data_IF_490392520719
#
_entry.id   IF_490392520719
#
_cell.length_a   1.000
_cell.length_b   1.000
_cell.length_c   1.000
_cell.angle_alpha   90.00
_cell.angle_beta   90.00
_cell.angle_gamma   90.00
#
_symmetry.space_group_name_H-M   'P 1'
#
loop_
_entity.id
_entity.type
_entity.pdbx_description
1 polymer ?
#
# COMPACT_ATOMS: atom_id res chain seq x y z
N UNK A 1 -3.17 -47.97 70.89
CA UNK A 1 -3.49 -46.27 70.34
C UNK A 1 -2.93 -46.43 69.03
N UNK A 2 -3.91 -46.62 68.15
CA UNK A 2 -3.02 -45.91 66.68
C UNK A 2 -4.17 -44.57 66.48
N UNK A 3 -2.92 -43.85 65.79
CA UNK A 3 -3.71 -42.44 65.30
C UNK A 3 -3.59 -42.29 63.66
N UNK A 4 -4.97 -42.32 63.78
CA UNK A 4 -4.95 -42.38 61.72
C UNK A 4 -4.94 -40.76 62.03
N UNK A 5 -3.80 -40.52 60.54
CA UNK A 5 -3.72 -39.12 60.00
C UNK A 5 -4.24 -39.45 58.31
N UNK A 6 -5.65 -38.80 58.31
CA UNK A 6 -6.11 -38.74 56.93
C UNK A 6 -5.96 -37.03 55.87
N UNK A 7 -4.33 -37.48 54.76
CA UNK A 7 -4.30 -36.45 54.28
C UNK A 7 -5.52 -36.23 53.15
N UNK A 8 -6.21 -35.21 53.34
CA UNK A 8 -7.34 -34.88 52.17
C UNK A 8 -6.62 -34.04 51.29
N UNK A 9 -6.92 -34.77 49.86
CA UNK A 9 -6.22 -34.15 48.78
C UNK A 9 -7.50 -33.76 48.16
N UNK A 10 -7.99 -32.99 47.99
CA UNK A 10 -9.03 -31.83 47.30
C UNK A 10 -8.34 -30.15 46.96
N UNK A 11 -7.93 -29.85 45.70
CA UNK A 11 -8.44 -28.41 44.91
C UNK A 11 -7.14 -27.94 44.61
N UNK A 12 -5.99 -28.78 43.86
CA UNK A 12 -5.10 -28.25 43.13
C UNK A 12 -5.98 -27.78 41.70
N UNK A 13 -6.19 -29.27 40.86
CA UNK A 13 -6.66 -29.19 39.85
C UNK A 13 -7.94 -28.13 39.07
N UNK A 14 -8.34 -27.42 40.21
CA UNK A 14 -9.66 -26.89 39.84
C UNK A 14 -8.97 -24.91 39.76
N UNK A 15 -8.07 -24.92 40.59
CA UNK A 15 -7.35 -23.76 40.44
C UNK A 15 -6.23 -23.39 39.21
N UNK A 16 -5.89 -24.65 38.89
CA UNK A 16 -5.06 -24.47 37.77
C UNK A 16 -5.36 -24.26 36.24
N UNK A 17 -6.90 -25.06 36.33
CA UNK A 17 -8.04 -24.59 35.37
C UNK A 17 -8.60 -23.38 34.90
N UNK A 18 -8.90 -22.82 36.13
CA UNK A 18 -9.32 -21.03 36.52
C UNK A 18 -8.48 -20.26 36.08
N UNK A 19 -6.84 -20.50 36.61
CA UNK A 19 -5.80 -19.47 36.46
C UNK A 19 -5.09 -19.94 34.70
N UNK A 20 -5.60 -20.98 34.27
CA UNK A 20 -5.14 -21.16 32.75
C UNK A 20 -6.51 -20.25 31.56
N UNK A 21 -7.80 -20.46 32.04
CA UNK A 21 -8.77 -19.76 31.65
C UNK A 21 -8.70 -17.86 31.52
N UNK A 22 -8.39 -17.71 32.62
CA UNK A 22 -7.94 -16.77 32.83
C UNK A 22 -6.66 -15.82 32.43
N UNK A 23 -5.56 -16.29 32.43
CA UNK A 23 -4.40 -15.93 31.31
C UNK A 23 -5.22 -16.32 29.74
N UNK A 24 -5.71 -17.15 29.50
CA UNK A 24 -6.08 -17.38 28.13
C UNK A 24 -7.19 -16.00 27.65
N UNK A 25 -7.98 -15.68 28.47
CA UNK A 25 -8.87 -14.34 28.17
C UNK A 25 -7.80 -13.14 28.45
N UNK A 26 -6.53 -12.89 29.52
CA UNK A 26 -5.67 -11.72 29.54
C UNK A 26 -4.75 -11.91 27.87
N UNK A 27 -4.28 -12.64 27.59
CA UNK A 27 -4.16 -13.12 26.13
C UNK A 27 -5.07 -12.43 25.11
N UNK A 28 -5.88 -13.24 24.94
CA UNK A 28 -7.22 -12.72 23.99
C UNK A 28 -7.39 -11.21 24.16
N UNK A 29 -7.11 -10.58 25.32
CA UNK A 29 -7.66 -9.05 25.26
C UNK A 29 -6.15 -8.45 24.77
N UNK A 30 -4.97 -8.96 25.48
CA UNK A 30 -4.18 -8.14 24.63
C UNK A 30 -3.59 -8.54 23.67
N UNK A 31 -4.30 -9.42 22.95
CA UNK A 31 -4.04 -9.26 21.58
C UNK A 31 -4.98 -8.69 20.24
N UNK A 32 -6.64 -8.82 20.92
CA UNK A 32 -7.47 -7.03 20.94
C UNK A 32 -6.69 -6.19 20.76
N UNK A 33 -6.60 -5.21 21.53
CA UNK A 33 -5.85 -4.26 22.04
C UNK A 33 -4.33 -3.97 20.78
N UNK A 34 -3.71 -4.73 20.78
CA UNK A 34 -2.68 -4.68 19.61
C UNK A 34 -3.51 -4.49 18.04
N UNK A 35 -4.71 -5.24 18.13
CA UNK A 35 -4.99 -5.27 16.79
C UNK A 35 -6.03 -4.41 16.46
N UNK A 36 -6.48 -3.37 17.48
CA UNK A 36 -6.74 -1.89 17.28
C UNK A 36 -6.07 -0.98 17.51
N UNK A 37 -4.64 -1.03 18.32
CA UNK A 37 -3.84 -0.31 17.85
C UNK A 37 -2.90 0.19 16.82
N UNK A 38 -2.65 -1.51 16.07
CA UNK A 38 -2.55 -1.68 15.07
C UNK A 38 -3.03 -1.08 13.82
N UNK A 39 -4.63 -0.80 13.61
CA UNK A 39 -5.55 -0.72 12.43
C UNK A 39 -5.74 1.27 12.97
N UNK A 40 -5.08 1.83 14.04
CA UNK A 40 -4.94 2.79 13.91
C UNK A 40 -3.96 3.74 13.62
N UNK A 41 -3.44 2.80 14.03
CA UNK A 41 -1.74 2.84 13.21
C UNK A 41 -2.19 3.13 11.31
N UNK A 42 -2.55 2.61 10.94
CA UNK A 42 -2.51 2.39 9.51
C UNK A 42 -1.86 0.74 9.14
N UNK A 43 -1.41 0.43 10.13
CA UNK A 43 -0.52 -1.10 10.14
C UNK A 43 -1.47 -2.29 9.22
N UNK A 44 -0.69 -2.60 8.69
CA UNK A 44 -1.27 -4.20 8.13
C UNK A 44 -0.25 -5.09 8.33
N UNK A 45 -0.94 -6.36 8.53
CA UNK A 45 -0.02 -7.68 8.23
C UNK A 45 -0.07 -8.40 7.10
N UNK A 46 1.98 -8.32 7.34
CA UNK A 46 2.57 -8.82 6.08
C UNK A 46 3.36 -10.05 5.81
N UNK A 47 3.68 -10.90 5.29
CA UNK A 47 4.78 -11.83 5.40
C UNK A 47 6.03 -11.25 6.35
N UNK A 48 6.77 -10.01 6.16
CA UNK A 48 7.52 -9.48 7.05
C UNK A 48 7.26 -8.60 8.64
N UNK A 49 5.89 -8.92 9.04
CA UNK A 49 5.24 -8.42 9.87
C UNK A 49 4.27 -7.05 9.71
N UNK A 50 4.17 -6.35 10.63
CA UNK A 50 3.33 -5.05 10.85
C UNK A 50 3.99 -4.00 10.09
N UNK A 51 3.40 -4.00 8.37
CA UNK A 51 4.18 -2.87 7.50
C UNK A 51 2.48 -1.86 7.09
N UNK A 52 3.12 -0.72 6.26
CA UNK A 52 1.74 -0.23 5.80
C UNK A 52 2.68 -0.04 3.83
N UNK A 53 1.65 0.38 2.74
CA UNK A 53 2.03 0.38 1.37
C UNK A 53 1.95 1.78 1.21
N UNK A 54 2.90 2.68 0.77
CA UNK A 54 2.69 3.64 -0.07
C UNK A 54 2.42 3.54 -1.40
N UNK A 55 1.50 3.95 -1.88
CA UNK A 55 0.97 4.38 -3.50
C UNK A 55 1.53 5.52 -3.75
N UNK A 56 1.80 5.53 -4.68
CA UNK A 56 2.24 6.97 -5.68
C UNK A 56 2.10 7.25 -7.04
N UNK A 57 1.88 8.51 -7.48
CA UNK A 57 1.90 9.29 -8.75
C UNK A 57 3.08 9.96 -8.84
N UNK A 58 4.16 10.10 -10.09
CA UNK A 58 5.13 10.36 -10.02
C UNK A 58 5.09 10.90 -11.47
N UNK A 59 6.05 11.79 -11.49
CA UNK A 59 6.17 12.49 -13.20
C UNK A 59 7.60 11.80 -13.77
N UNK A 60 7.29 12.50 -15.18
CA UNK A 60 8.99 11.81 -15.75
C UNK A 60 10.26 12.13 -15.21
N UNK A 61 10.03 13.46 -14.78
CA UNK A 61 11.48 13.80 -13.53
C UNK A 61 11.80 13.39 -12.26
N UNK A 62 10.88 12.38 -11.91
CA UNK A 62 11.28 11.19 -10.46
C UNK A 62 10.85 12.07 -9.73
N UNK A 63 9.44 13.21 -9.43
CA UNK A 63 8.97 14.09 -8.77
C UNK A 63 7.47 13.26 -8.41
N UNK A 64 7.04 13.48 -7.14
CA UNK A 64 5.94 12.92 -6.54
C UNK A 64 4.44 13.75 -6.49
N UNK A 65 3.90 13.35 -7.39
CA UNK A 65 2.30 14.04 -7.48
C UNK A 65 1.31 14.05 -6.77
N UNK A 66 1.02 12.31 -6.02
CA UNK A 66 0.55 12.03 -5.53
C UNK A 66 0.64 10.58 -4.20
N UNK A 67 0.09 10.71 -2.91
CA UNK A 67 0.83 9.44 -2.32
C UNK A 67 -0.68 9.10 -1.89
N UNK A 68 -0.99 7.82 -1.37
CA UNK A 68 -2.35 6.94 -0.99
C UNK A 68 -1.43 5.85 0.44
N UNK A 69 -1.60 5.98 1.50
CA UNK A 69 -1.02 5.13 2.26
C UNK A 69 -2.11 4.40 2.62
N UNK A 70 -1.78 2.92 2.27
CA UNK A 70 -2.67 1.39 3.15
C UNK A 70 -2.38 1.17 4.21
N UNK A 71 -3.12 -0.36 4.53
CA UNK A 71 -2.08 -1.02 5.68
C UNK A 71 -1.44 -2.38 4.61
N UNK A 72 -0.60 -3.17 5.40
CA UNK A 72 0.56 -3.61 4.72
C UNK A 72 -0.29 -4.90 4.00
N UNK A 73 -1.04 -5.56 4.23
CA UNK A 73 -1.78 -6.26 3.62
C UNK A 73 -2.88 -5.97 2.14
N UNK A 74 -2.64 -4.59 2.31
CA UNK A 74 -4.05 -3.90 1.30
C UNK A 74 -3.46 -4.68 -0.15
N UNK A 75 -4.26 -5.41 -0.92
CA UNK A 75 -4.10 -5.33 -2.30
C UNK A 75 -3.60 -4.24 -3.04
N UNK A 76 -2.90 -3.86 -4.28
CA UNK A 76 -2.25 -2.63 -5.31
C UNK A 76 -3.65 -2.48 -5.55
N UNK A 77 -4.02 -3.65 -6.94
CA UNK A 77 -4.63 -2.75 -7.72
C UNK A 77 -6.27 -2.11 -7.61
N UNK A 78 -6.48 -1.86 -6.41
CA UNK A 78 -7.31 -1.14 -6.20
C UNK A 78 -7.02 0.20 -6.11
N UNK A 79 -5.86 0.41 -5.56
CA UNK A 79 -5.42 2.13 -5.31
C UNK A 79 -4.81 2.73 -6.03
N UNK A 80 -5.13 1.82 -7.48
CA UNK A 80 -3.90 2.27 -8.86
C UNK A 80 -5.69 4.04 -8.90
N UNK A 81 -6.77 3.69 -8.96
CA UNK A 81 -7.62 4.73 -9.73
C UNK A 81 -7.23 5.75 -8.01
N UNK A 82 -7.78 5.14 -6.57
CA UNK A 82 -7.29 6.80 -5.62
C UNK A 82 -6.38 7.29 -5.71
N UNK A 83 -4.92 6.56 -6.14
CA UNK A 83 -3.42 7.49 -6.83
C UNK A 83 -3.75 8.15 -7.69
N UNK A 84 -4.04 8.18 -9.15
CA UNK A 84 -4.97 8.98 -9.99
C UNK A 84 -5.91 9.68 -9.70
N UNK A 85 -6.56 9.97 -8.51
CA UNK A 85 -7.76 11.02 -8.49
C UNK A 85 -7.50 12.27 -8.16
N UNK A 86 -6.11 11.49 -6.82
CA UNK A 86 -5.26 12.81 -6.19
C UNK A 86 -4.32 13.34 -7.28
N UNK A 87 -4.25 12.98 -8.22
CA UNK A 87 -3.35 14.23 -9.17
C UNK A 87 -4.06 15.06 -9.92
N UNK A 88 -3.20 16.57 -8.90
CA UNK A 88 -3.74 17.90 -9.38
C UNK A 88 -2.20 18.39 -9.73
N UNK A 89 -2.04 18.86 -10.60
CA UNK A 89 -1.00 20.00 -11.70
C UNK A 89 -1.36 21.10 -11.82
N UNK A 90 -0.90 22.05 -10.75
CA UNK A 90 -1.36 23.58 -10.99
C UNK A 90 -0.84 23.73 -12.89
N UNK A 91 -1.63 24.18 -13.34
CA UNK A 91 -1.05 25.42 -14.75
C UNK A 91 -0.87 26.43 -14.58
N UNK A 92 -0.54 27.39 -15.64
CA UNK A 92 -0.03 29.19 -15.49
C UNK A 92 -1.21 29.85 -15.06
N UNK A 93 -2.90 29.56 -16.36
CA UNK A 93 -3.98 29.53 -15.83
C UNK A 93 -5.11 28.62 -16.07
N UNK A 94 -5.84 29.23 -15.07
CA UNK A 94 -7.51 27.95 -15.53
C UNK A 94 -6.82 26.94 -14.34
N UNK A 95 -8.17 25.85 -14.57
CA UNK A 95 -8.12 24.45 -13.54
C UNK A 95 -6.76 23.58 -13.38
N UNK A 96 -6.15 23.03 -12.30
CA UNK A 96 -5.21 22.32 -12.59
C UNK A 96 -5.62 20.74 -13.15
N UNK A 97 -4.42 20.82 -14.10
CA UNK A 97 -4.39 19.13 -14.86
C UNK A 97 -4.91 18.02 -14.14
N UNK A 98 -5.76 17.49 -14.04
CA UNK A 98 -6.11 15.86 -13.03
C UNK A 98 -5.70 14.92 -14.06
N UNK A 99 -6.01 15.42 -15.73
CA UNK A 99 -5.29 14.12 -16.62
C UNK A 99 -4.22 13.64 -17.42
N UNK A 100 -3.45 12.73 -16.60
CA UNK A 100 -2.49 12.33 -17.27
C UNK A 100 -2.95 11.96 -18.61
N UNK A 101 -1.70 12.23 -19.85
CA UNK A 101 -1.84 11.60 -20.98
C UNK A 101 -1.44 10.11 -21.25
N UNK A 102 -0.37 9.60 -20.24
CA UNK A 102 -0.38 8.11 -20.52
C UNK A 102 0.52 8.04 -19.04
N UNK A 103 -0.46 6.95 -18.36
CA UNK A 103 0.40 6.08 -17.72
C UNK A 103 0.86 4.84 -17.29
N UNK A 104 2.68 4.99 -16.82
CA UNK A 104 2.69 3.64 -16.90
C UNK A 104 3.07 2.85 -15.37
N UNK A 105 2.75 1.49 -15.34
CA UNK A 105 2.32 0.96 -14.34
C UNK A 105 2.21 -0.60 -14.29
N UNK A 106 3.08 -1.41 -13.22
CA UNK A 106 3.21 -2.18 -13.16
C UNK A 106 2.33 -3.65 -13.49
N UNK A 107 2.59 -4.34 -13.77
CA UNK A 107 1.54 -5.46 -14.59
C UNK A 107 0.87 -6.11 -13.22
N UNK A 108 1.30 -5.80 -12.28
CA UNK A 108 0.13 -6.20 -10.76
C UNK A 108 -1.31 -5.16 -11.37
N UNK A 109 -0.85 -4.08 -11.37
CA UNK A 109 -2.29 -2.94 -12.02
C UNK A 109 -3.20 -3.53 -12.75
N UNK A 110 -2.70 -4.69 -14.05
CA UNK A 110 -3.16 -5.12 -15.26
C UNK A 110 -4.72 -5.35 -15.56
N UNK A 111 -5.37 -5.62 -14.01
CA UNK A 111 -7.09 -5.52 -13.70
C UNK A 111 -7.79 -4.80 -15.01
N UNK A 112 -9.04 -5.56 -15.67
CA UNK A 112 -9.90 -5.25 -16.83
C UNK A 112 -10.14 -3.66 -16.19
N UNK A 113 -10.80 -3.87 -14.82
CA UNK A 113 -11.48 -2.45 -14.40
C UNK A 113 -10.51 -0.91 -14.42
N UNK A 114 -9.55 -1.22 -14.19
CA UNK A 114 -8.12 -0.16 -13.83
C UNK A 114 -7.99 0.51 -15.34
N UNK A 115 -7.91 -1.05 -16.51
CA UNK A 115 -7.67 -0.46 -18.03
C UNK A 115 -8.90 0.22 -18.42
N UNK A 116 -10.61 -0.07 -18.01
CA UNK A 116 -11.76 0.26 -17.97
C UNK A 116 -11.92 1.83 -17.83
N UNK A 117 -10.88 2.11 -16.91
CA UNK A 117 -10.88 2.82 -16.24
C UNK A 117 -10.36 4.00 -17.19
N UNK A 118 -8.82 3.84 -16.94
CA UNK A 118 -8.27 4.51 -18.10
C UNK A 118 -9.10 4.96 -19.16
N UNK A 119 -9.19 4.18 -19.87
CA UNK A 119 -10.17 3.89 -21.56
C UNK A 119 -11.35 5.38 -21.40
N UNK A 120 -11.85 4.83 -20.51
CA UNK A 120 -13.31 5.82 -19.93
C UNK A 120 -12.49 7.42 -19.61
N UNK A 121 -11.36 7.67 -19.13
CA UNK A 121 -10.49 8.70 -19.18
C UNK A 121 -9.72 9.75 -20.21
N UNK A 122 -9.79 8.34 -21.20
CA UNK A 122 -9.17 9.12 -22.16
C UNK A 122 -7.64 9.12 -22.57
N UNK A 123 -7.40 7.99 -21.16
CA UNK A 123 -5.64 7.95 -20.78
C UNK A 123 -5.18 6.83 -21.30
N UNK A 124 -3.74 7.20 -22.30
CA UNK A 124 -2.71 5.86 -22.43
C UNK A 124 -2.52 4.74 -21.54
N UNK A 125 -3.07 3.86 -21.75
CA UNK A 125 -2.65 2.40 -20.74
C UNK A 125 -1.23 1.56 -20.92
N UNK A 126 -0.40 2.24 -20.00
CA UNK A 126 1.49 1.80 -20.42
C UNK A 126 1.02 0.44 -19.04
N UNK A 127 0.93 -0.17 -19.74
CA UNK A 127 0.62 -1.24 -18.26
C UNK A 127 0.52 -2.73 -19.08
N UNK A 128 1.70 -3.77 -18.76
CA UNK A 128 1.98 -5.06 -19.17
C UNK A 128 0.75 -5.72 -18.83
N UNK A 129 0.58 -7.26 -19.83
CA UNK A 129 -0.58 -8.08 -19.62
C UNK A 129 -0.19 -8.99 -18.95
N UNK A 130 -0.49 -9.63 -18.01
CA UNK A 130 -0.07 -10.64 -16.75
C UNK A 130 -0.54 -11.86 -18.22
N UNK A 131 0.54 -13.08 -18.13
CA UNK A 131 0.38 -14.12 -18.92
C UNK A 131 -0.98 -14.92 -19.68
N UNK A 132 -1.24 -15.17 -17.89
CA UNK A 132 -2.65 -15.74 -17.78
C UNK A 132 -4.05 -15.33 -18.22
N UNK A 133 -4.02 -13.83 -18.48
CA UNK A 133 -4.76 -12.93 -19.03
C UNK A 133 -4.48 -12.76 -20.23
N UNK A 134 -3.29 -12.83 -21.03
CA UNK A 134 -3.25 -12.96 -22.20
C UNK A 134 -3.75 -14.39 -22.84
N UNK A 135 -3.94 -15.54 -22.01
CA UNK A 135 -3.76 -16.80 -22.75
C UNK A 135 -5.27 -16.48 -22.36
N UNK A 136 -5.45 -16.52 -21.14
CA UNK A 136 -7.16 -16.88 -21.32
C UNK A 136 -7.75 -15.65 -22.39
N UNK A 137 -7.51 -14.48 -22.67
CA UNK A 137 -8.26 -13.73 -23.89
C UNK A 137 -8.11 -14.78 -24.76
N UNK A 138 -6.52 -15.15 -25.52
CA UNK A 138 -6.57 -15.98 -26.23
C UNK A 138 -7.48 -17.19 -26.73
N UNK A 139 -7.48 -17.84 -25.72
CA UNK A 139 -8.83 -18.83 -25.10
C UNK A 139 -10.12 -18.06 -25.58
N UNK A 140 -10.66 -17.21 -25.09
CA UNK A 140 -12.15 -16.47 -25.33
C UNK A 140 -12.41 -15.99 -26.99
N UNK A 141 -10.94 -16.14 -27.68
CA UNK A 141 -11.34 -15.73 -29.23
C UNK A 141 -11.88 -14.00 -29.10
N UNK A 142 -12.87 -14.00 -30.22
CA UNK A 142 -13.40 -12.71 -30.41
C UNK A 142 -14.13 -12.09 -29.00
N UNK A 143 -14.77 -13.03 -28.43
CA UNK A 143 -15.53 -12.66 -26.77
C UNK A 143 -14.17 -12.19 -25.69
N UNK A 144 -13.19 -12.60 -26.40
CA UNK A 144 -11.65 -11.94 -25.48
C UNK A 144 -11.26 -10.36 -25.26
N UNK A 145 -12.14 -10.00 -25.97
CA UNK A 145 -11.59 -8.41 -26.42
C UNK A 145 -10.32 -8.17 -27.13
N UNK A 146 -9.88 -6.63 -27.85
CA UNK A 146 -8.75 -6.04 -28.10
C UNK A 146 -7.30 -6.44 -27.48
N UNK A 147 -6.77 -6.88 -28.35
CA UNK A 147 -5.30 -6.77 -27.50
C UNK A 147 -4.44 -5.94 -27.04
N UNK A 148 -3.65 -5.91 -25.89
CA UNK A 148 -3.04 -4.81 -25.03
C UNK A 148 -1.84 -4.51 -26.00
N UNK A 149 -1.89 -2.81 -26.40
CA UNK A 149 -0.82 -2.43 -27.12
C UNK A 149 0.24 -2.04 -26.07
N UNK A 150 1.77 -2.47 -25.96
CA UNK A 150 2.14 -2.37 -24.72
C UNK A 150 3.80 -1.72 -25.77
N UNK A 151 3.23 -0.47 -25.02
CA UNK A 151 4.47 0.59 -25.52
C UNK A 151 5.84 0.21 -24.74
N UNK A 152 7.06 -0.31 -25.21
CA UNK A 152 7.89 -0.71 -24.48
C UNK A 152 9.12 0.92 -23.92
N UNK A 153 8.78 1.47 -25.07
CA UNK A 153 9.86 2.66 -24.19
C UNK A 153 8.77 3.61 -23.48
N UNK A 154 7.66 3.87 -23.78
CA UNK A 154 7.48 4.53 -21.96
C UNK A 154 7.35 3.66 -20.97
N UNK A 155 7.07 2.13 -21.08
CA UNK A 155 7.12 1.88 -20.03
C UNK A 155 8.03 1.71 -19.43
N UNK A 156 9.58 1.99 -20.06
CA UNK A 156 10.91 2.37 -19.44
C UNK A 156 10.48 3.19 -18.11
N UNK A 157 9.75 4.38 -18.66
CA UNK A 157 9.50 5.45 -17.52
C UNK A 157 8.64 4.91 -16.63
N UNK A 158 8.33 3.75 -16.36
CA UNK A 158 8.01 3.39 -14.46
C UNK A 158 8.97 3.07 -13.80
N UNK A 159 10.68 3.55 -14.11
CA UNK A 159 11.87 3.21 -13.22
C UNK A 159 11.64 4.98 -12.85
N UNK A 160 10.91 6.02 -13.08
CA UNK A 160 10.60 7.03 -12.36
C UNK A 160 10.29 6.78 -10.71
N UNK A 161 9.65 5.89 -10.81
CA UNK A 161 8.62 5.88 -8.97
C UNK A 161 9.26 5.06 -8.63
N UNK A 162 10.45 3.85 -9.19
CA UNK A 162 11.58 3.64 -8.16
C UNK A 162 12.81 4.30 -7.72
N UNK A 163 13.20 5.33 -8.79
CA UNK A 163 13.61 6.78 -8.49
C UNK A 163 13.28 7.65 -7.38
N UNK A 164 11.77 7.71 -7.45
CA UNK A 164 11.33 8.82 -6.81
C UNK A 164 11.51 8.02 -4.96
N UNK A 165 10.79 6.81 -4.93
CA UNK A 165 11.18 6.12 -3.86
C UNK A 165 12.21 6.28 -3.51
N UNK A 166 13.75 6.05 -4.30
CA UNK A 166 14.84 5.90 -3.11
C UNK A 166 15.22 7.24 -3.13
N UNK A 167 14.93 8.57 -4.04
CA UNK A 167 15.10 9.76 -3.50
C UNK A 167 14.46 9.81 -2.06
N UNK A 168 13.16 9.38 -1.83
CA UNK A 168 12.29 9.77 -0.50
C UNK A 168 12.98 8.82 0.66
N UNK A 169 13.57 7.65 0.96
CA UNK A 169 13.90 6.84 1.28
C UNK A 169 15.45 7.44 2.42
N UNK A 170 16.17 8.33 1.80
CA UNK A 170 17.12 9.22 2.03
C UNK A 170 16.84 9.56 3.67
N UNK A 171 15.85 9.69 3.47
CA UNK A 171 14.74 10.24 4.73
C UNK A 171 14.34 8.58 6.06
N UNK A 172 15.47 8.56 6.90
CA UNK A 172 15.41 7.29 7.77
C UNK A 172 13.73 7.05 8.27
N UNK A 173 13.68 8.06 8.82
CA UNK A 173 12.00 8.41 9.06
C UNK A 173 10.75 7.69 8.32
N UNK A 174 11.29 8.11 6.62
CA UNK A 174 10.33 7.45 5.54
C UNK A 174 10.18 6.16 5.84
N UNK A 175 11.80 5.64 5.18
CA UNK A 175 12.03 4.47 4.92
C UNK A 175 11.51 3.59 6.06
N UNK A 176 12.34 3.19 7.05
CA UNK A 176 11.87 2.72 8.42
C UNK A 176 10.50 2.71 8.51
N UNK A 177 9.80 4.12 8.66
CA UNK A 177 8.15 4.53 9.16
C UNK A 177 8.73 4.39 10.90
N UNK A 178 8.74 5.64 10.95
CA UNK A 178 9.05 5.41 12.48
C UNK A 178 7.73 6.47 13.05
N UNK A 179 7.14 7.03 12.32
CA UNK A 179 5.63 7.48 12.84
C UNK A 179 4.74 6.56 12.93
N UNK A 180 4.32 6.45 14.23
CA UNK A 180 2.94 5.82 15.06
C UNK A 180 1.59 6.10 14.42
N UNK A 181 1.32 7.35 13.79
CA UNK A 181 0.39 7.98 13.34
C UNK A 181 -0.23 7.66 11.88
N UNK A 182 -0.68 7.40 10.78
CA UNK A 182 -0.99 7.56 9.26
C UNK A 182 -0.67 8.63 9.10
N UNK A 183 -1.32 9.74 9.53
CA UNK A 183 -1.08 11.65 9.61
C UNK A 183 0.27 11.81 9.42
N UNK A 184 0.74 11.29 10.08
CA UNK A 184 2.03 12.37 10.77
C UNK A 184 3.02 11.21 10.00
N UNK A 185 2.87 9.70 9.28
CA UNK A 185 3.52 9.06 8.46
C UNK A 185 3.38 10.01 6.59
N UNK A 186 2.30 10.21 6.72
CA UNK A 186 1.54 10.81 5.24
C UNK A 186 2.24 11.91 5.27
N UNK A 187 2.24 13.07 6.20
CA UNK A 187 2.57 14.31 6.40
C UNK A 187 4.36 14.12 6.42
N UNK A 188 4.98 13.28 6.83
CA UNK A 188 5.91 13.04 6.38
C UNK A 188 6.79 12.61 5.05
N UNK A 189 5.86 12.04 4.07
CA UNK A 189 5.95 11.79 2.59
C UNK A 189 5.85 12.84 2.20
N UNK A 190 4.93 13.97 2.44
CA UNK A 190 4.30 15.14 1.51
C UNK A 190 5.50 15.83 1.83
N UNK A 191 6.16 16.64 3.15
CA UNK A 191 7.32 17.61 3.10
C UNK A 191 8.23 16.73 2.55
N UNK A 192 8.67 15.77 2.40
CA UNK A 192 9.50 15.00 1.55
C UNK A 192 9.61 15.20 -0.08
N UNK A 193 8.07 14.98 -0.59
CA UNK A 193 8.01 15.15 -1.82
C UNK A 193 8.14 16.85 -1.96
N UNK A 194 7.91 17.56 -1.18
CA UNK A 194 7.78 19.14 -1.50
C UNK A 194 9.19 19.34 -1.43
N UNK A 195 10.34 19.09 -0.61
CA UNK A 195 11.41 19.61 -0.82
C UNK A 195 12.27 18.99 -1.93
N UNK A 196 11.53 17.70 -2.47
CA UNK A 196 12.29 17.48 -4.13
C UNK A 196 11.77 17.76 -5.31
N UNK A 197 10.50 18.77 -5.12
CA UNK A 197 10.08 19.72 -5.97
C UNK A 197 11.01 21.10 -5.85
N UNK A 198 11.07 21.50 -4.61
CA UNK A 198 11.48 22.51 -4.18
C UNK A 198 13.46 22.64 -4.67
N UNK A 199 14.19 21.63 -4.71
CA UNK A 199 15.43 21.00 -4.81
C UNK A 199 15.37 21.44 -6.65
N UNK A 200 14.57 20.46 -7.26
CA UNK A 200 14.56 20.36 -8.81
C UNK A 200 14.24 22.21 -9.58
N UNK A 201 13.16 22.59 -8.42
CA UNK A 201 13.11 23.89 -9.65
C UNK A 201 14.83 25.15 -9.43
N UNK A 202 14.96 25.21 -7.83
CA UNK A 202 16.23 26.09 -7.73
C UNK A 202 17.29 24.91 -8.57
N UNK A 203 17.57 24.22 -8.83
CA UNK A 203 18.59 23.51 -9.79
C UNK A 203 18.47 23.86 -10.97
N UNK A 204 16.70 23.94 -11.33
CA UNK A 204 16.77 24.33 -12.88
C UNK A 204 16.81 26.15 -13.29
N UNK A 205 17.03 26.97 -12.52
CA UNK A 205 17.46 28.14 -12.65
C UNK A 205 19.17 28.08 -12.44
#
# INVERSE_FOLDING_TARGET
>A
MPAAGVAGGATQAGADAAGAHRAGADRAAKRRRRKVRAKAAGLGRSRGGLSSKVHAAVDPAGLPLAFVLTPGQAADCPQFKAVLEKIRVPGPVGRPRTRPDAVAADKAYSAKDNRAYLRKRGIKAVIPEKRDQATNRKRRGSKGGRPVSHDTDLYKERNTVERCFQKAKTWRGVATRYDKSPESFEAGLHLRGSIMWLKHLTSTT
#
